data_IF_332772382622
#
_entry.id   IF_332772382622
#
_cell.length_a   1.000
_cell.length_b   1.000
_cell.length_c   1.000
_cell.angle_alpha   90.00
_cell.angle_beta   90.00
_cell.angle_gamma   90.00
#
_symmetry.space_group_name_H-M   'P 1'
#
loop_
_entity.id
_entity.type
_entity.pdbx_description
1 polymer ?
#
# COMPACT_ATOMS: atom_id res chain seq x y z
N UNK A 1 -3.86 -19.89 0.55
CA UNK A 1 -5.05 -20.94 0.57
C UNK A 1 -4.88 -22.05 -0.37
N UNK A 2 -4.90 -21.90 -1.83
CA UNK A 2 -4.54 -23.40 -2.22
C UNK A 2 -3.67 -24.16 -1.65
N UNK A 3 -2.55 -24.41 -0.74
CA UNK A 3 -1.56 -24.81 0.06
C UNK A 3 -1.76 -24.94 1.20
N UNK A 4 -2.60 -24.14 2.00
CA UNK A 4 -3.14 -24.14 3.14
C UNK A 4 -4.43 -25.08 4.04
N UNK A 5 -4.66 -25.18 5.30
CA UNK A 5 -5.67 -26.07 5.66
C UNK A 5 -6.73 -24.68 6.04
N UNK A 6 -6.23 -23.36 5.64
CA UNK A 6 -7.34 -22.12 5.85
C UNK A 6 -8.69 -22.87 5.12
N UNK A 7 -9.87 -23.06 6.16
CA UNK A 7 -10.90 -22.95 6.12
C UNK A 7 -11.80 -21.72 5.40
N UNK A 8 -11.43 -20.87 5.46
CA UNK A 8 -12.27 -19.84 5.35
C UNK A 8 -11.68 -18.73 4.57
N UNK A 9 -12.00 -17.87 3.97
CA UNK A 9 -11.29 -16.83 3.12
C UNK A 9 -11.98 -15.58 3.61
N UNK A 10 -11.40 -14.10 3.38
CA UNK A 10 -12.12 -13.11 3.68
C UNK A 10 -11.47 -11.81 3.27
N UNK A 11 -12.32 -11.13 2.82
CA UNK A 11 -12.03 -10.32 1.49
C UNK A 11 -13.05 -8.91 1.89
N UNK A 12 -12.10 -7.48 2.18
CA UNK A 12 -12.69 -6.30 1.78
C UNK A 12 -13.34 -5.94 0.68
N UNK A 13 -14.47 -5.50 0.20
CA UNK A 13 -14.88 -4.94 -1.12
C UNK A 13 -15.35 -3.32 -1.17
N UNK A 14 -15.97 -3.01 -2.00
CA UNK A 14 -16.79 -1.41 -2.28
C UNK A 14 -17.59 -2.13 -3.03
N UNK A 15 -18.75 -0.98 -2.47
CA UNK A 15 -19.70 -0.43 -3.57
C UNK A 15 -19.14 -0.12 -5.18
N UNK A 16 -17.83 0.68 -5.54
CA UNK A 16 -17.48 0.96 -6.53
C UNK A 16 -16.79 0.13 -7.05
N UNK A 17 -17.66 -0.71 -8.02
CA UNK A 17 -17.31 -1.86 -9.03
C UNK A 17 -15.32 -1.99 -9.27
N UNK A 18 -15.56 -0.71 -9.85
CA UNK A 18 -13.85 -0.41 -10.73
C UNK A 18 -12.70 -0.43 -9.28
N UNK A 19 -12.84 -0.70 -8.55
CA UNK A 19 -12.43 -0.83 -7.08
C UNK A 19 -12.31 -2.19 -6.36
N UNK A 20 -13.25 -2.92 -6.23
CA UNK A 20 -13.79 -4.00 -5.34
C UNK A 20 -12.88 -5.25 -6.31
N UNK A 21 -12.65 -5.72 -5.70
CA UNK A 21 -11.61 -7.43 -6.03
C UNK A 21 -12.31 -8.64 -5.54
N UNK A 22 -13.38 -8.27 -4.41
CA UNK A 22 -13.71 -9.35 -3.54
C UNK A 22 -14.85 -10.32 -3.91
N UNK A 23 -14.88 -9.82 -5.36
CA UNK A 23 -15.67 -10.58 -6.55
C UNK A 23 -15.03 -11.53 -6.86
N UNK A 24 -13.93 -11.37 -7.25
CA UNK A 24 -12.82 -11.95 -7.15
C UNK A 24 -11.94 -12.90 -6.77
N UNK A 25 -12.00 -12.51 -5.54
CA UNK A 25 -11.11 -13.51 -4.35
C UNK A 25 -12.37 -14.31 -4.41
N UNK A 26 -14.12 -14.25 -4.10
CA UNK A 26 -15.11 -15.25 -3.84
C UNK A 26 -14.70 -16.28 -4.87
N UNK A 27 -14.83 -15.52 -6.07
CA UNK A 27 -14.45 -16.77 -7.40
C UNK A 27 -13.43 -17.80 -6.87
N UNK A 28 -12.28 -17.16 -6.33
CA UNK A 28 -10.95 -18.07 -6.17
C UNK A 28 -11.37 -19.02 -5.15
N UNK A 29 -12.06 -18.02 -4.04
CA UNK A 29 -12.12 -19.36 -2.76
C UNK A 29 -13.63 -20.44 -3.00
N UNK A 30 -14.34 -20.61 -3.88
CA UNK A 30 -15.07 -21.31 -4.25
C UNK A 30 -14.58 -22.41 -5.18
N UNK A 31 -13.66 -21.96 -5.99
CA UNK A 31 -12.91 -22.84 -6.83
C UNK A 31 -12.09 -23.37 -5.61
N UNK A 32 -11.63 -23.34 -4.62
CA UNK A 32 -10.95 -23.84 -3.70
C UNK A 32 -11.87 -24.69 -2.65
N UNK A 33 -13.31 -24.68 -2.81
CA UNK A 33 -13.94 -25.35 -1.63
C UNK A 33 -13.75 -24.34 -0.42
N UNK A 34 -13.62 -23.15 -0.12
CA UNK A 34 -13.73 -22.58 0.91
C UNK A 34 -14.54 -21.71 1.08
N UNK A 35 -15.18 -21.51 2.82
CA UNK A 35 -16.06 -20.28 2.93
C UNK A 35 -16.04 -18.99 2.63
N UNK A 36 -16.13 -18.36 1.75
CA UNK A 36 -16.20 -16.66 1.79
C UNK A 36 -16.96 -15.82 2.58
N UNK A 37 -16.26 -15.21 3.08
CA UNK A 37 -16.93 -14.06 3.50
C UNK A 37 -16.18 -12.48 3.39
N UNK A 38 -17.58 -11.54 2.90
CA UNK A 38 -17.02 -10.28 2.58
C UNK A 38 -17.56 -9.52 2.88
N UNK A 39 -16.39 -8.46 3.33
CA UNK A 39 -16.61 -7.04 4.19
C UNK A 39 -16.52 -6.15 2.84
N UNK A 40 -17.83 -5.27 2.97
CA UNK A 40 -18.08 -4.44 2.06
C UNK A 40 -18.14 -2.62 3.21
N UNK A 41 -17.22 -2.37 2.73
CA UNK A 41 -16.64 -0.88 3.12
C UNK A 41 -16.98 0.23 2.63
N UNK A 42 -18.11 1.14 3.72
CA UNK A 42 -18.61 2.33 3.42
C UNK A 42 -17.50 3.28 3.49
N UNK A 43 -18.13 4.34 2.96
CA UNK A 43 -17.24 6.09 3.21
C UNK A 43 -17.44 6.12 4.38
N UNK A 44 -18.55 6.33 5.32
CA UNK A 44 -18.91 6.19 6.20
C UNK A 44 -18.14 5.61 7.74
N UNK A 45 -17.79 4.44 7.27
CA UNK A 45 -17.49 3.16 8.09
C UNK A 45 -15.99 3.80 8.08
N UNK A 46 -14.95 4.10 7.00
CA UNK A 46 -13.77 4.08 6.51
C UNK A 46 -13.52 5.57 7.53
N UNK A 47 -14.29 6.73 7.55
CA UNK A 47 -13.86 8.18 7.61
C UNK A 47 -14.33 7.78 9.31
N UNK A 48 -15.21 7.04 9.80
CA UNK A 48 -15.51 7.04 11.56
C UNK A 48 -14.19 6.10 12.30
N UNK A 49 -14.10 5.51 11.85
CA UNK A 49 -12.74 4.46 12.20
C UNK A 49 -11.47 5.08 11.99
N UNK A 50 -11.10 6.02 11.61
CA UNK A 50 -9.78 7.09 11.21
C UNK A 50 -9.23 7.26 12.68
N UNK A 51 -9.93 7.93 13.96
CA UNK A 51 -9.54 8.34 14.97
C UNK A 51 -8.89 6.68 15.73
N UNK A 52 -9.57 5.86 15.49
CA UNK A 52 -9.44 4.77 16.11
C UNK A 52 -8.05 4.18 15.32
N UNK A 53 -7.57 3.77 14.37
CA UNK A 53 -6.53 3.71 13.18
C UNK A 53 -4.96 4.51 13.48
N UNK A 54 -5.48 6.09 13.70
CA UNK A 54 -4.42 7.10 13.85
C UNK A 54 -3.75 6.74 15.67
N UNK A 55 -4.63 6.20 16.67
CA UNK A 55 -4.68 6.12 17.90
C UNK A 55 -3.71 4.75 18.11
N UNK A 56 -4.09 3.44 17.28
CA UNK A 56 -3.54 2.37 17.64
C UNK A 56 -2.14 2.73 16.62
N UNK A 57 -1.88 3.34 15.52
CA UNK A 57 -0.74 3.12 14.65
C UNK A 57 0.51 4.16 15.19
N UNK A 58 0.34 4.40 16.61
CA UNK A 58 0.71 5.37 17.43
C UNK A 58 2.14 6.40 16.78
N UNK A 59 1.55 6.77 15.64
CA UNK A 59 2.52 7.69 14.58
C UNK A 59 1.58 8.30 13.36
N UNK A 60 1.88 9.12 12.41
CA UNK A 60 1.19 9.74 11.59
C UNK A 60 1.24 8.72 10.83
N UNK A 61 0.34 7.97 9.60
CA UNK A 61 0.73 7.32 8.64
C UNK A 61 -0.26 8.13 7.37
N UNK A 62 0.74 8.25 6.12
CA UNK A 62 -0.13 8.89 5.55
C UNK A 62 -1.02 7.54 4.46
N UNK A 63 -0.73 6.46 4.64
CA UNK A 63 -1.27 5.06 3.55
C UNK A 63 -2.69 5.27 4.26
N UNK A 64 -3.65 5.16 3.31
CA UNK A 64 -5.11 5.16 3.29
C UNK A 64 -5.52 3.71 3.10
N UNK A 65 -4.56 2.90 2.99
CA UNK A 65 -4.99 1.59 2.95
C UNK A 65 -4.89 0.93 4.48
N UNK A 66 -4.00 1.26 5.40
CA UNK A 66 -4.39 1.44 7.00
C UNK A 66 -5.93 1.16 7.51
N UNK A 67 -6.77 2.33 7.10
CA UNK A 67 -7.75 2.25 7.38
C UNK A 67 -8.93 1.09 7.24
N UNK A 68 -8.52 0.70 5.51
CA UNK A 68 -9.46 -0.32 4.89
C UNK A 68 -8.61 -1.67 5.70
N UNK A 69 -7.27 -1.93 5.82
CA UNK A 69 -6.71 -3.33 6.82
C UNK A 69 -7.22 -3.50 8.15
N UNK A 70 -7.86 -2.35 8.92
CA UNK A 70 -8.03 -2.01 9.94
C UNK A 70 -9.19 -2.64 9.78
N UNK A 71 -10.17 -2.02 8.87
CA UNK A 71 -11.63 -2.80 8.95
C UNK A 71 -11.47 -4.32 8.59
N UNK A 72 -10.74 -4.54 8.00
CA UNK A 72 -10.69 -6.13 7.53
C UNK A 72 -10.08 -6.85 8.39
N UNK A 73 -9.27 -6.35 9.59
CA UNK A 73 -8.38 -6.63 10.60
C UNK A 73 -9.99 -7.50 11.79
N UNK A 74 -10.63 -6.44 11.95
CA UNK A 74 -11.57 -6.58 12.56
C UNK A 74 -12.99 -7.22 12.39
N UNK A 75 -13.28 -7.17 10.91
CA UNK A 75 -13.90 -8.45 10.67
C UNK A 75 -13.86 -9.98 10.53
N UNK A 76 -12.04 -10.00 10.05
CA UNK A 76 -11.85 -11.59 10.16
C UNK A 76 -11.88 -12.02 11.59
N UNK A 77 -11.10 -10.92 12.36
CA UNK A 77 -11.38 -11.63 13.91
C UNK A 77 -12.43 -12.06 14.32
N UNK A 78 -13.75 -11.79 13.68
CA UNK A 78 -15.21 -12.50 14.17
C UNK A 78 -15.40 -13.75 13.53
N UNK A 79 -14.57 -15.11 12.87
CA UNK A 79 -14.32 -15.42 12.55
C UNK A 79 -13.09 -16.62 12.41
N UNK A 80 -11.74 -16.21 12.77
CA UNK A 80 -10.73 -16.66 12.98
C UNK A 80 -9.55 -15.83 14.33
N UNK A 81 -8.91 -16.53 15.02
CA UNK A 81 -8.02 -16.51 15.64
C UNK A 81 -6.30 -15.69 14.78
N UNK A 82 -6.32 -16.65 13.94
CA UNK A 82 -5.30 -16.45 13.03
C UNK A 82 -5.39 -16.56 11.44
N UNK A 83 -4.71 -15.71 10.71
CA UNK A 83 -5.33 -15.24 9.48
C UNK A 83 -3.68 -15.70 8.28
N UNK A 84 -3.90 -15.76 7.61
CA UNK A 84 -2.72 -15.89 6.37
C UNK A 84 -3.42 -14.51 5.18
N UNK A 85 -2.24 -13.87 5.37
CA UNK A 85 -1.77 -12.42 4.48
C UNK A 85 -0.90 -12.96 3.17
N UNK A 86 -0.94 -12.17 1.94
CA UNK A 86 -0.35 -12.34 1.18
C UNK A 86 0.70 -11.19 0.86
N UNK A 87 1.15 -10.43 2.18
CA UNK A 87 2.02 -9.44 1.77
C UNK A 87 3.47 -9.87 1.48
N UNK A 88 4.46 -9.17 1.30
CA UNK A 88 5.60 -8.84 0.44
C UNK A 88 5.82 -9.60 -0.71
N UNK A 89 5.00 -10.43 -1.55
CA UNK A 89 5.49 -10.90 -2.81
C UNK A 89 4.94 -9.91 -4.37
N UNK A 90 5.01 -9.07 -3.65
CA UNK A 90 5.22 -7.29 -4.54
C UNK A 90 6.78 -6.56 -4.46
N UNK A 91 7.33 -6.86 -3.42
CA UNK A 91 8.28 -6.52 -2.64
C UNK A 91 9.71 -7.58 -3.55
N UNK A 92 9.66 -8.76 -3.14
CA UNK A 92 10.14 -9.98 -3.31
C UNK A 92 10.22 -10.58 -4.93
N UNK A 93 9.41 -10.30 -5.55
CA UNK A 93 8.89 -10.93 -6.71
C UNK A 93 9.06 -10.00 -8.00
N UNK A 94 8.83 -8.58 -7.98
CA UNK A 94 8.58 -7.47 -8.74
C UNK A 94 6.82 -7.44 -9.24
N UNK A 95 5.85 -7.17 -8.18
CA UNK A 95 4.71 -6.74 -8.63
C UNK A 95 4.01 -5.14 -8.72
N UNK A 96 4.94 -4.44 -8.29
CA UNK A 96 4.77 -2.93 -8.59
C UNK A 96 4.77 -2.72 -10.13
N UNK A 97 3.85 -1.64 -10.53
CA UNK A 97 4.08 -1.64 -11.85
C UNK A 97 5.23 -1.17 -12.52
N UNK A 98 5.49 -0.17 -11.82
CA UNK A 98 6.78 0.96 -11.33
C UNK A 98 8.29 0.32 -11.81
N UNK A 99 8.41 -0.92 -11.35
CA UNK A 99 9.25 -2.01 -11.53
C UNK A 99 9.35 -1.88 -13.38
N UNK A 100 8.76 -1.96 -13.85
CA UNK A 100 8.63 -1.86 -15.57
C UNK A 100 9.73 -0.65 -16.11
N UNK A 101 9.55 0.09 -15.12
CA UNK A 101 10.75 1.17 -15.32
C UNK A 101 12.31 1.46 -14.98
N UNK A 102 12.58 0.16 -14.73
CA UNK A 102 13.51 0.32 -13.39
C UNK A 102 14.64 1.01 -14.37
N UNK A 103 14.64 -0.47 -15.46
CA UNK A 103 15.61 0.05 -16.45
C UNK A 103 15.98 1.55 -17.03
N UNK A 104 14.75 2.47 -16.87
CA UNK A 104 15.18 3.55 -17.67
C UNK A 104 15.14 4.66 -16.59
N UNK A 105 15.10 4.14 -15.59
CA UNK A 105 15.66 5.16 -14.34
C UNK A 105 17.22 4.71 -14.24
N UNK A 106 18.15 3.53 -14.48
CA UNK A 106 19.16 3.17 -14.46
C UNK A 106 19.92 3.96 -12.77
N UNK A 107 20.87 4.83 -13.34
CA UNK A 107 21.86 5.00 -12.10
C UNK A 107 21.09 6.18 -11.09
N UNK A 108 20.18 6.65 -11.83
CA UNK A 108 19.15 7.70 -11.31
C UNK A 108 18.54 7.66 -10.18
N UNK A 109 18.54 6.87 -9.92
CA UNK A 109 17.16 6.11 -8.93
C UNK A 109 17.51 6.39 -7.53
N UNK A 110 19.18 6.35 -7.29
CA UNK A 110 19.66 7.01 -6.20
C UNK A 110 18.87 8.03 -6.10
N UNK A 111 18.76 9.37 -6.64
CA UNK A 111 18.72 10.89 -6.92
C UNK A 111 17.67 11.02 -6.73
N UNK A 112 16.54 10.40 -6.40
CA UNK A 112 14.71 10.67 -6.30
C UNK A 112 14.44 9.02 -5.74
N UNK A 113 14.30 8.00 -6.29
CA UNK A 113 13.88 6.94 -5.50
C UNK A 113 14.17 6.43 -3.92
N UNK A 114 13.19 6.94 -3.39
CA UNK A 114 12.79 6.17 -1.84
C UNK A 114 11.82 5.82 -1.13
N UNK A 115 11.71 4.31 -2.10
CA UNK A 115 10.52 3.55 -2.29
C UNK A 115 9.03 4.07 -2.72
N UNK A 116 7.69 3.26 -2.67
CA UNK A 116 6.45 4.17 -2.87
C UNK A 116 6.11 5.33 -2.02
N UNK A 117 7.16 6.16 -1.08
CA UNK A 117 6.48 6.94 -0.57
C UNK A 117 6.77 7.89 -0.44
N UNK A 118 7.34 8.39 -1.89
CA UNK A 118 7.67 9.70 -2.44
C UNK A 118 6.14 10.93 -2.83
N UNK A 119 5.60 11.17 -1.93
CA UNK A 119 3.91 11.66 -2.30
C UNK A 119 3.97 13.37 -2.95
N UNK A 120 4.66 14.17 -2.00
CA UNK A 120 5.34 15.24 -2.30
C UNK A 120 6.55 15.79 -3.26
N UNK A 121 6.99 16.40 -4.09
CA UNK A 121 8.38 16.76 -4.60
C UNK A 121 8.72 18.33 -3.12
N UNK A 122 10.08 18.77 -3.22
CA UNK A 122 10.85 19.48 -2.61
C UNK A 122 10.30 20.53 -2.44
N UNK A 123 9.61 21.18 -3.78
CA UNK A 123 9.29 22.92 -4.25
C UNK A 123 7.77 22.81 -3.48
N UNK A 124 6.88 21.76 -3.57
CA UNK A 124 5.99 21.85 -3.06
C UNK A 124 6.19 21.64 -1.04
N UNK A 125 6.59 20.64 -0.61
CA UNK A 125 7.03 20.63 0.64
C UNK A 125 7.49 22.24 1.01
N UNK A 126 8.23 23.03 0.74
CA UNK A 126 8.91 24.08 0.69
C UNK A 126 7.80 25.03 0.84
N UNK A 127 6.56 24.55 0.22
CA UNK A 127 5.52 25.84 -0.50
C UNK A 127 4.34 25.69 0.93
N UNK A 128 4.41 24.41 1.90
CA UNK A 128 3.22 24.29 2.67
C UNK A 128 4.16 24.05 4.15
N UNK A 129 5.19 23.49 4.19
CA UNK A 129 5.36 23.34 5.44
C UNK A 129 6.00 25.12 6.17
N UNK A 130 5.72 24.99 7.36
CA UNK A 130 6.52 25.97 8.14
C UNK A 130 7.85 25.99 8.72
N UNK A 131 8.39 24.65 8.64
CA UNK A 131 9.42 24.79 9.45
C UNK A 131 10.13 23.77 8.00
N UNK A 132 10.21 24.39 7.21
CA UNK A 132 10.91 23.32 6.20
C UNK A 132 12.75 23.46 6.08
N UNK A 133 13.26 22.38 6.36
CA UNK A 133 14.70 22.44 5.98
C UNK A 133 14.90 21.72 5.02
N UNK A 134 15.88 22.48 3.76
CA UNK A 134 16.38 22.23 2.51
C UNK A 134 17.53 21.05 2.79
N UNK A 135 18.15 20.88 3.78
CA UNK A 135 19.06 20.24 4.33
C UNK A 135 19.15 18.38 5.07
N UNK A 136 17.64 18.90 5.02
CA UNK A 136 16.58 17.30 5.57
C UNK A 136 16.00 16.63 4.41
N UNK A 137 16.26 15.89 3.58
CA UNK A 137 16.32 15.02 2.03
C UNK A 137 15.36 13.61 2.48
N UNK A 138 14.31 13.13 1.90
CA UNK A 138 14.06 12.09 2.54
C UNK A 138 14.92 10.88 1.43
N UNK A 139 15.76 11.38 -0.14
CA UNK A 139 16.70 10.50 -0.47
C UNK A 139 17.87 9.81 0.43
N UNK A 140 18.35 10.68 1.50
CA UNK A 140 19.34 10.32 2.50
C UNK A 140 19.22 9.15 3.45
N UNK A 141 17.55 8.96 3.80
CA UNK A 141 17.14 7.77 4.43
C UNK A 141 17.30 6.27 3.60
N UNK A 142 17.26 6.86 2.01
CA UNK A 142 17.79 5.27 1.02
C UNK A 142 19.19 5.49 0.82
N UNK A 143 20.10 6.68 1.12
CA UNK A 143 21.42 6.91 0.71
C UNK A 143 21.97 5.62 1.16
N UNK A 144 21.88 4.96 2.20
CA UNK A 144 22.85 3.95 2.71
C UNK A 144 22.39 2.48 2.15
N UNK A 145 21.02 2.43 1.72
CA UNK A 145 20.87 1.30 1.27
C UNK A 145 21.27 1.06 -0.16
N UNK A 146 21.50 2.86 -0.81
CA UNK A 146 21.82 2.25 -2.36
C UNK A 146 23.18 2.09 -2.69
N UNK A 147 24.41 2.54 -1.29
CA UNK A 147 25.69 2.03 -1.27
C UNK A 147 26.10 0.82 -0.80
N UNK A 148 25.04 0.28 -0.12
CA UNK A 148 25.03 -1.51 -0.15
C UNK A 148 24.59 -2.38 -1.17
N UNK A 149 24.05 -2.00 -2.38
CA UNK A 149 23.62 -2.44 -3.60
C UNK A 149 24.32 -1.74 -4.52
N UNK A 150 25.78 -1.56 -4.50
CA UNK A 150 26.52 -1.07 -5.67
C UNK A 150 26.51 -2.14 -6.57
N UNK A 151 26.54 -2.29 -8.16
CA UNK A 151 26.92 -3.54 -8.75
C UNK A 151 25.50 -4.10 -8.74
N UNK A 152 24.38 -4.07 -8.42
CA UNK A 152 23.33 -4.24 -8.75
C UNK A 152 22.43 -3.78 -9.63
N UNK A 153 21.69 -4.86 -10.52
CA UNK A 153 20.33 -4.04 -11.53
C UNK A 153 19.35 -3.53 -11.07
N UNK A 154 19.02 -2.37 -11.72
CA UNK A 154 18.13 -1.23 -11.10
C UNK A 154 17.04 -1.47 -10.41
N UNK A 155 16.25 -2.99 -10.83
CA UNK A 155 15.05 -3.23 -10.31
C UNK A 155 15.50 -4.22 -8.80
N UNK A 156 16.64 -4.85 -9.01
CA UNK A 156 17.48 -5.39 -7.59
C UNK A 156 17.53 -3.42 -6.33
N UNK A 157 17.71 -2.79 -6.87
CA UNK A 157 18.00 -1.66 -6.51
C UNK A 157 16.27 -1.39 -5.92
N UNK A 158 15.36 -0.75 -6.50
CA UNK A 158 14.01 -0.49 -5.90
C UNK A 158 13.84 -1.84 -5.09
N UNK A 159 13.41 -2.79 -5.52
CA UNK A 159 13.05 -3.93 -4.41
C UNK A 159 13.85 -3.65 -3.34
N UNK A 160 14.70 -3.95 -3.17
CA UNK A 160 15.69 -3.47 -1.76
C UNK A 160 15.52 -2.63 -0.84
N UNK A 161 15.38 -1.01 -1.49
CA UNK A 161 14.51 -0.06 -1.02
C UNK A 161 13.28 -0.04 -0.60
N UNK A 162 12.65 -0.69 -1.20
CA UNK A 162 10.97 -1.05 -0.99
C UNK A 162 11.07 -2.18 0.38
N UNK A 163 11.58 -3.04 -0.23
CA UNK A 163 11.52 -4.19 1.42
C UNK A 163 12.17 -3.48 2.48
N UNK A 164 13.15 -2.58 2.62
CA UNK A 164 13.65 -1.55 3.50
C UNK A 164 12.75 -0.77 3.96
N UNK A 165 12.20 0.01 3.62
CA UNK A 165 11.58 1.21 3.81
C UNK A 165 9.89 1.15 3.68
N UNK A 166 9.11 0.63 2.26
CA UNK A 166 7.84 0.34 2.34
C UNK A 166 7.33 -0.78 3.00
N UNK A 167 7.79 -2.06 2.81
CA UNK A 167 7.74 -3.01 3.45
C UNK A 167 7.77 -3.69 4.98
N UNK A 168 8.57 -2.88 5.35
CA UNK A 168 9.22 -2.64 6.90
C UNK A 168 8.43 -1.60 7.36
N UNK A 169 8.30 -0.27 6.89
CA UNK A 169 8.38 0.74 7.41
C UNK A 169 6.83 1.13 7.48
N UNK A 170 5.93 0.66 6.10
CA UNK A 170 4.61 0.73 6.25
C UNK A 170 3.68 -0.45 5.86
N UNK A 171 3.68 -1.42 5.60
CA UNK A 171 3.30 -2.46 5.39
C UNK A 171 3.05 -3.71 6.28
N UNK A 172 4.40 -3.85 6.77
CA UNK A 172 4.36 -4.58 8.22
C UNK A 172 4.06 -4.31 9.24
N UNK A 173 3.95 -2.60 9.38
CA UNK A 173 4.19 -1.79 10.53
C UNK A 173 1.82 -1.74 10.33
N UNK A 174 1.61 -1.78 9.60
CA UNK A 174 -0.06 -1.82 9.52
C UNK A 174 -0.22 -3.06 10.00
N UNK A 175 0.03 -4.32 9.34
CA UNK A 175 -0.32 -5.81 9.53
C UNK A 175 -0.25 -5.72 11.25
N UNK A 176 0.69 -5.51 11.62
CA UNK A 176 1.70 -5.80 13.26
C UNK A 176 0.17 -4.88 14.40
N UNK A 177 0.11 -3.30 13.74
CA UNK A 177 -0.54 -2.73 14.34
C UNK A 177 -2.13 -3.07 14.83
N UNK A 178 -2.65 -2.87 13.14
CA UNK A 178 -3.79 -3.36 13.32
C UNK A 178 -4.53 -4.92 13.52
N UNK A 179 -3.42 -5.88 13.31
CA UNK A 179 -3.85 -7.09 13.68
C UNK A 179 -3.83 -7.18 15.41
N UNK A 180 -3.26 -6.46 16.05
CA UNK A 180 -2.59 -6.61 17.25
C UNK A 180 -3.91 -5.70 17.73
N UNK A 181 -4.41 -4.64 17.55
CA UNK A 181 -5.66 -4.07 17.95
C UNK A 181 -7.22 -4.87 17.59
N UNK A 182 -6.96 -5.83 16.59
CA UNK A 182 -8.11 -6.37 16.38
C UNK A 182 -7.72 -7.97 17.35
N UNK A 183 -7.38 -8.23 17.96
CA UNK A 183 -6.85 -9.31 18.53
C UNK A 183 -6.85 -10.66 17.56
N UNK A 184 -5.91 -10.08 16.21
CA UNK A 184 -5.64 -11.18 15.33
C UNK A 184 -4.31 -11.71 15.42
N UNK A 185 -3.99 -12.80 14.80
CA UNK A 185 -2.72 -13.30 14.85
C UNK A 185 -2.40 -13.26 12.87
N UNK A 186 -1.94 -12.04 12.09
CA UNK A 186 -2.04 -12.42 10.97
C UNK A 186 -0.06 -13.26 10.48
N UNK A 187 -0.46 -14.15 9.53
CA UNK A 187 0.83 -15.12 9.35
C UNK A 187 1.16 -14.66 7.78
N UNK A 188 2.24 -14.18 7.47
CA UNK A 188 2.63 -13.45 5.79
C UNK A 188 3.79 -14.50 5.39
N UNK A 189 3.51 -16.13 4.98
CA UNK A 189 3.96 -17.02 4.56
C UNK A 189 4.83 -16.55 3.29
N UNK A 190 4.93 -15.56 2.47
CA UNK A 190 5.65 -15.34 1.67
C UNK A 190 6.46 -14.40 1.93
N UNK A 191 6.58 -13.86 2.88
CA UNK A 191 8.32 -12.97 3.85
C UNK A 191 8.79 -13.89 4.45
N UNK A 192 8.85 -15.23 4.64
CA UNK A 192 9.22 -16.27 5.10
C UNK A 192 11.31 -15.91 4.33
N UNK A 193 11.91 -16.08 5.19
CA UNK A 193 13.42 -15.92 4.82
C UNK A 193 13.59 -17.04 3.81
N UNK A 194 13.28 -18.08 3.95
CA UNK A 194 13.38 -19.08 2.53
C UNK A 194 13.00 -19.09 1.20
N UNK A 195 11.96 -17.87 1.13
CA UNK A 195 11.46 -17.45 0.43
C UNK A 195 12.24 -15.95 -0.12
N UNK A 196 12.67 -15.36 0.45
CA UNK A 196 13.44 -14.60 0.40
C UNK A 196 14.93 -14.81 -0.26
N UNK A 197 15.66 -15.48 0.49
CA UNK A 197 16.63 -16.44 -0.15
C UNK A 197 16.63 -16.65 -1.43
N UNK A 198 15.36 -17.50 -1.60
CA UNK A 198 15.40 -18.11 -3.54
C UNK A 198 14.94 -16.25 -4.31
N UNK A 199 14.33 -15.30 -3.76
CA UNK A 199 14.13 -14.12 -4.30
C UNK A 199 14.83 -12.91 -4.63
N UNK A 200 16.14 -13.12 -3.54
CA UNK A 200 17.12 -12.18 -3.65
C UNK A 200 17.95 -12.50 -4.88
N UNK A 201 18.39 -13.73 -5.30
CA UNK A 201 18.96 -14.59 -6.12
C UNK A 201 18.42 -14.78 -7.44
N UNK A 202 17.32 -14.16 -8.00
CA UNK A 202 16.55 -14.52 -8.48
C UNK A 202 16.86 -13.32 -9.79
N UNK A 203 17.32 -13.59 -11.23
CA UNK A 203 17.39 -12.81 -12.26
C UNK A 203 15.69 -11.90 -12.27
N UNK A 204 16.33 -10.54 -12.29
CA UNK A 204 15.24 -9.53 -12.78
C UNK A 204 14.94 -9.45 -13.76
N UNK A 205 14.53 -10.56 -14.76
CA UNK A 205 13.78 -10.72 -16.10
C UNK A 205 13.06 -12.08 -15.96
N UNK A 206 12.93 -12.82 -14.53
CA UNK A 206 11.95 -13.69 -14.01
C UNK A 206 11.22 -13.17 -12.73
N UNK A 207 11.33 -12.08 -12.47
CA UNK A 207 10.59 -10.93 -11.84
C UNK A 207 9.75 -10.52 -12.35
N UNK A 208 10.38 -9.42 -13.85
CA UNK A 208 9.07 -8.74 -14.56
C UNK A 208 10.12 -8.92 -16.23
N UNK A 209 9.03 -8.91 -16.45
CA UNK A 209 9.20 -8.57 -18.01
C UNK A 209 8.03 -7.54 -18.66
N UNK A 210 8.47 -7.16 -20.26
CA UNK A 210 7.71 -6.57 -20.82
C UNK A 210 6.01 -6.57 -20.45
N UNK A 211 5.46 -8.06 -20.41
CA UNK A 211 4.22 -8.16 -20.41
C UNK A 211 3.76 -8.88 -18.92
N UNK A 212 4.50 -9.19 -18.09
CA UNK A 212 3.82 -9.03 -16.78
C UNK A 212 4.92 -8.65 -15.86
N UNK A 213 4.14 -9.02 -14.37
CA UNK A 213 5.00 -8.51 -13.76
C UNK A 213 4.72 -10.20 -12.64
N UNK A 214 5.44 -10.43 -11.46
CA UNK A 214 5.94 -11.34 -10.89
C UNK A 214 5.84 -12.89 -11.22
N UNK A 215 6.79 -13.08 -12.49
CA UNK A 215 6.71 -13.84 -13.65
C UNK A 215 6.54 -15.47 -12.95
N UNK A 216 7.92 -15.67 -12.47
CA UNK A 216 8.23 -16.49 -11.79
C UNK A 216 7.56 -17.14 -10.67
N UNK A 217 6.85 -16.39 -9.89
CA UNK A 217 5.46 -16.35 -9.15
C UNK A 217 4.23 -16.67 -9.59
N UNK A 218 3.83 -16.37 -10.40
CA UNK A 218 2.47 -17.03 -11.48
C UNK A 218 3.03 -17.68 -11.76
N UNK A 219 4.49 -18.22 -12.36
CA UNK A 219 4.23 -19.71 -13.00
C UNK A 219 4.29 -20.42 -12.01
N UNK A 220 4.45 -20.59 -11.03
CA UNK A 220 4.86 -21.14 -9.87
C UNK A 220 3.17 -21.77 -9.80
N UNK A 221 2.86 -20.57 -9.08
CA UNK A 221 1.39 -20.31 -8.78
C UNK A 221 0.16 -21.30 -9.52
N UNK A 222 0.80 -21.05 -11.07
CA UNK A 222 -0.27 -22.14 -12.18
C UNK A 222 0.43 -23.31 -12.16
N UNK A 223 0.91 -23.79 -11.57
CA UNK A 223 1.46 -25.66 -10.83
C UNK A 223 0.25 -26.02 -9.93
N UNK A 224 -0.53 -25.04 -9.06
CA UNK A 224 -1.22 -25.66 -8.24
C UNK A 224 -2.65 -24.66 -8.12
N UNK A 225 -2.48 -23.66 -8.75
CA UNK A 225 -3.99 -22.95 -9.43
C UNK A 225 -4.26 -22.76 -10.71
N UNK A 226 -5.28 -22.54 -11.31
CA UNK A 226 -5.62 -22.85 -12.61
C UNK A 226 -5.15 -21.55 -13.46
N UNK A 227 -4.79 -21.11 -14.40
CA UNK A 227 -3.96 -20.21 -15.05
C UNK A 227 -4.42 -19.16 -14.94
N UNK A 228 -6.14 -18.89 -15.21
CA UNK A 228 -6.86 -17.57 -15.10
C UNK A 228 -6.74 -17.12 -13.86
N UNK A 229 -6.42 -17.78 -12.71
CA UNK A 229 -6.28 -17.03 -11.58
C UNK A 229 -4.55 -16.85 -11.54
N UNK A 230 -4.04 -17.73 -11.61
CA UNK A 230 -2.38 -17.37 -11.48
C UNK A 230 -2.12 -16.33 -12.15
N UNK A 231 -2.47 -15.73 -13.50
CA UNK A 231 -2.25 -15.12 -14.52
C UNK A 231 -3.44 -13.79 -14.46
N UNK A 232 -4.02 -13.75 -13.53
CA UNK A 232 -5.31 -12.24 -13.10
C UNK A 232 -4.44 -11.35 -13.37
N UNK A 233 -4.77 -10.07 -13.85
CA UNK A 233 -4.35 -8.77 -13.81
C UNK A 233 -4.31 -8.50 -12.74
N UNK A 234 -3.48 -7.61 -12.04
CA UNK A 234 -3.11 -7.22 -10.92
C UNK A 234 -4.21 -5.88 -11.20
N UNK A 235 -4.80 -5.78 -10.15
CA UNK A 235 -5.80 -4.55 -9.55
C UNK A 235 -5.17 -3.47 -8.78
N UNK A 236 -4.67 -4.33 -7.95
CA UNK A 236 -4.10 -3.10 -6.43
C UNK A 236 -5.21 -3.12 -5.35
N UNK A 237 -4.73 -3.19 -4.04
CA UNK A 237 -5.10 -2.82 -2.98
C UNK A 237 -5.48 -1.32 -3.45
N UNK A 238 -6.64 -0.74 -4.03
CA UNK A 238 -6.82 0.92 -4.35
C UNK A 238 -7.98 1.08 -3.18
N UNK A 239 -7.76 2.19 -2.79
CA UNK A 239 -9.20 2.47 -1.76
C UNK A 239 -9.68 4.02 -2.46
N UNK A 240 -11.07 3.75 -2.63
CA UNK A 240 -11.55 4.48 -3.49
C UNK A 240 -11.78 5.98 -2.98
N UNK A 241 -10.72 6.44 -1.65
CA UNK A 241 -10.55 7.46 -0.84
C UNK A 241 -10.44 8.60 -1.46
N UNK A 242 -10.40 8.65 -3.17
CA UNK A 242 -10.07 9.84 -3.97
C UNK A 242 -11.29 10.46 -4.59
N UNK A 243 -13.01 9.49 -4.16
CA UNK A 243 -13.82 9.75 -4.59
C UNK A 243 -14.47 10.54 -3.43
N UNK A 244 -14.74 9.82 -1.96
CA UNK A 244 -15.14 10.23 -1.07
C UNK A 244 -14.53 11.19 -0.28
N UNK A 245 -13.22 11.37 -0.37
CA UNK A 245 -12.49 12.81 -0.26
C UNK A 245 -13.79 14.30 -1.08
N UNK A 246 -13.50 13.46 -1.89
CA UNK A 246 -14.56 14.52 -3.19
C UNK A 246 -15.64 14.89 -2.90
N UNK A 247 -16.24 13.89 -1.79
CA UNK A 247 -17.95 14.37 -1.57
C UNK A 247 -18.24 15.23 -0.96
N UNK A 248 -19.23 16.50 -1.00
CA UNK A 248 -19.41 17.18 0.02
C UNK A 248 -19.65 16.71 1.40
N UNK A 249 -20.56 15.80 1.38
CA UNK A 249 -20.33 14.99 2.68
C UNK A 249 -19.29 15.17 3.50
N UNK A 250 -18.08 14.50 3.01
CA UNK A 250 -16.51 14.63 3.77
C UNK A 250 -15.73 16.00 3.46
N UNK A 251 -16.46 16.61 2.60
CA UNK A 251 -15.01 17.68 1.85
C UNK A 251 -14.62 18.89 3.51
N UNK A 252 -16.12 18.51 4.06
CA UNK A 252 -16.51 19.98 4.98
C UNK A 252 -15.20 19.67 5.92
N UNK A 253 -15.61 18.07 6.77
CA UNK A 253 -14.72 17.71 7.66
C UNK A 253 -13.21 17.72 7.60
N UNK A 254 -12.92 17.61 6.19
CA UNK A 254 -11.01 18.18 5.33
C UNK A 254 -10.74 19.23 5.67
N UNK A 255 -12.20 20.31 5.24
CA UNK A 255 -12.02 21.96 5.42
C UNK A 255 -11.44 22.13 7.03
N UNK A 256 -12.43 21.52 7.95
CA UNK A 256 -12.27 22.50 9.35
C UNK A 256 -11.13 21.72 9.76
N UNK A 257 -10.32 20.29 9.35
CA UNK A 257 -8.97 19.91 9.46
C UNK A 257 -7.97 21.15 9.20
N UNK A 258 -7.79 21.66 7.63
CA UNK A 258 -7.08 21.97 7.15
C UNK A 258 -6.94 23.19 8.01
N UNK A 259 -8.21 23.96 8.57
CA UNK A 259 -8.21 25.40 9.44
C UNK A 259 -7.72 25.02 11.21
N UNK A 260 -7.64 24.25 11.25
CA UNK A 260 -7.55 23.44 12.99
C UNK A 260 -6.21 24.51 13.57
N UNK A 261 -5.83 24.14 14.73
CA UNK A 261 -4.82 24.98 15.23
C UNK A 261 -3.67 24.24 15.03
N UNK A 262 -3.78 23.07 14.82
CA UNK A 262 -3.07 22.24 15.13
C UNK A 262 -1.99 21.84 13.36
N UNK A 263 -3.15 21.87 12.67
CA UNK A 263 -2.81 22.17 10.55
C UNK A 263 -1.54 23.33 10.84
N UNK A 264 -2.45 24.63 11.47
CA UNK A 264 -1.73 25.79 11.36
C UNK A 264 -0.15 25.75 12.13
N UNK A 265 0.28 24.65 13.09
CA UNK A 265 1.90 24.82 13.48
C UNK A 265 2.61 24.12 12.68
N UNK A 266 2.20 23.19 11.72
CA UNK A 266 3.18 22.53 10.88
C UNK A 266 3.16 23.34 9.09
N UNK A 267 1.63 23.51 9.20
CA UNK A 267 1.69 23.88 7.64
C UNK A 267 1.13 25.59 7.34
N UNK A 268 1.37 26.12 6.09
CA UNK A 268 0.92 27.51 5.80
C UNK A 268 -0.89 26.69 5.08
N UNK A 269 -1.62 27.42 5.98
CA UNK A 269 -3.08 27.08 6.06
C UNK A 269 -3.37 27.77 4.75
N UNK A 270 -3.44 28.58 4.17
CA UNK A 270 -4.04 29.00 2.56
C UNK A 270 -3.22 28.18 1.87
N UNK A 271 -1.92 27.79 1.69
CA UNK A 271 -1.48 27.27 0.66
C UNK A 271 -1.81 25.55 1.05
N UNK A 272 -2.11 24.90 2.01
CA UNK A 272 -2.55 23.68 1.81
C UNK A 272 -4.27 23.79 1.45
N UNK A 273 -5.37 24.63 1.95
CA UNK A 273 -6.36 24.98 1.40
C UNK A 273 -6.30 25.28 -0.07
N UNK A 274 -5.86 25.96 -0.70
CA UNK A 274 -4.91 26.13 -2.29
C UNK A 274 -5.23 24.36 -2.90
N UNK A 275 -4.85 23.21 -2.00
CA UNK A 275 -4.34 22.02 -2.98
C UNK A 275 -5.76 21.44 -2.61
N UNK A 276 -6.46 21.54 -1.37
CA UNK A 276 -7.41 20.73 -1.16
C UNK A 276 -8.53 21.69 -2.63
N UNK A 277 -8.57 22.66 -2.61
CA UNK A 277 -9.41 23.47 -3.23
C UNK A 277 -9.58 22.93 -4.78
N UNK A 278 -8.08 22.73 -5.24
CA UNK A 278 -7.58 22.71 -6.46
C UNK A 278 -8.57 21.12 -6.98
N UNK A 279 -7.96 20.13 -5.35
CA UNK A 279 -8.53 18.61 -5.91
C UNK A 279 -9.78 18.79 -6.11
N UNK A 280 -10.78 19.41 -5.03
CA UNK A 280 -12.27 19.45 -5.22
C UNK A 280 -12.55 19.74 -6.78
N UNK A 281 -11.94 21.13 -7.08
CA UNK A 281 -11.85 21.62 -8.92
C UNK A 281 -12.23 20.91 -9.76
N UNK A 282 -11.47 18.90 -9.43
CA UNK A 282 -11.38 18.60 -10.47
C UNK A 282 -9.96 18.26 -10.93
N UNK A 283 -8.67 18.46 -10.01
CA UNK A 283 -7.25 17.82 -10.17
C UNK A 283 -7.25 16.71 -8.81
N UNK A 284 -7.62 15.48 -10.00
CA UNK A 284 -8.01 14.42 -9.01
C UNK A 284 -6.33 13.85 -8.38
N UNK A 285 -5.30 14.34 -9.00
CA UNK A 285 -4.14 13.98 -9.02
C UNK A 285 -3.75 14.21 -7.37
N UNK A 286 -4.52 15.45 -6.98
CA UNK A 286 -3.81 15.79 -5.75
C UNK A 286 -4.33 15.13 -4.94
N UNK A 287 -5.14 14.28 -4.67
CA UNK A 287 -5.59 13.21 -3.77
C UNK A 287 -4.69 13.16 -2.60
N UNK A 288 -3.79 12.36 -3.15
CA UNK A 288 -2.83 11.72 -1.95
C UNK A 288 -1.89 12.90 -1.31
N UNK A 289 -1.96 14.26 -1.39
CA UNK A 289 -1.25 14.95 -1.04
C UNK A 289 -2.61 15.49 0.10
N UNK A 290 -3.85 15.30 0.19
CA UNK A 290 -4.84 16.42 0.47
C UNK A 290 -4.89 14.86 1.65
N UNK A 291 -5.09 13.59 1.41
CA UNK A 291 -4.77 12.45 2.51
C UNK A 291 -3.49 13.08 3.72
N UNK A 292 -1.92 13.00 2.91
CA UNK A 292 -1.15 12.77 3.57
C UNK A 292 -1.01 13.94 4.45
N UNK A 293 -1.90 15.14 3.95
CA UNK A 293 -1.52 16.34 5.12
C UNK A 293 -2.15 16.10 6.36
#
# INVERSE_FOLDING_TARGET
LAMSEAEVADCCGYEEERFDESRMAEETANLLGRTFYRCVITPEEYFEIVPYVMYNMEQPLGDASAIVFAIGCKATAEHTKICYSGEGADEFFGGYNMYRNAERYGENLKDFYVGNTNIMKEDEKQKILKHYDPDVLPIEVAAPIYEEMEGLDPLSKMSNVDIQIWLEGDIYLNVDKMSEAAGLEIRMPLTDKRIFDIASRMPSKYKVNEEQNKVAFRTAAAKVLPEEIAFRKKLGFIVPIRIWMADDRYNQDVREKFRSEMAAKFFDVDAIHAIFDDYVGGNSDNWRKVWTI
#
